data_IF_794441676320
#
_entry.id   IF_794441676320
#
_cell.length_a   1.000
_cell.length_b   1.000
_cell.length_c   1.000
_cell.angle_alpha   90.00
_cell.angle_beta   90.00
_cell.angle_gamma   90.00
#
_symmetry.space_group_name_H-M   'P 1'
#
loop_
_entity.id
_entity.type
_entity.pdbx_description
1 polymer ?
#
# COMPACT_ATOMS: atom_id res chain seq x y z
N UNK A 1 7.35 -9.05 18.45
CA UNK A 1 6.13 -8.58 17.32
C UNK A 1 4.48 -8.39 18.12
N UNK A 2 4.13 -7.16 17.89
CA UNK A 2 2.76 -6.94 18.35
C UNK A 2 1.93 -7.16 17.26
N UNK A 3 0.58 -7.31 16.68
CA UNK A 3 -0.30 -7.98 15.60
C UNK A 3 -1.39 -7.08 15.80
N UNK A 4 -1.92 -6.57 14.86
CA UNK A 4 -3.61 -6.19 14.90
C UNK A 4 -3.91 -6.80 13.43
N UNK A 5 -5.51 -7.31 14.13
CA UNK A 5 -6.59 -8.07 13.29
C UNK A 5 -7.28 -7.15 12.58
N UNK A 6 -7.08 -7.14 11.14
CA UNK A 6 -7.92 -6.45 9.96
C UNK A 6 -8.75 -6.92 10.04
N UNK A 7 -10.04 -5.85 10.14
CA UNK A 7 -11.48 -6.55 10.39
C UNK A 7 -12.29 -6.84 9.23
N UNK A 8 -11.81 -6.38 8.15
CA UNK A 8 -12.59 -6.31 6.68
C UNK A 8 -11.86 -7.94 6.10
N UNK A 9 -10.24 -8.67 6.17
CA UNK A 9 -9.71 -9.79 5.56
C UNK A 9 -9.94 -10.54 6.79
N UNK A 10 -9.81 -10.02 8.14
CA UNK A 10 -9.18 -11.43 9.07
C UNK A 10 -7.71 -11.33 9.31
N UNK A 11 -7.19 -10.99 8.46
CA UNK A 11 -5.64 -10.99 8.78
C UNK A 11 -4.86 -10.23 10.11
N UNK A 12 -3.59 -11.13 10.40
CA UNK A 12 -3.09 -10.41 11.38
C UNK A 12 -1.91 -9.53 10.69
N UNK A 13 -2.07 -8.68 11.07
CA UNK A 13 -0.90 -7.53 10.94
C UNK A 13 -0.25 -7.28 11.68
N UNK A 14 1.53 -7.40 11.21
CA UNK A 14 2.19 -6.64 12.60
C UNK A 14 2.42 -5.10 12.72
N UNK A 15 2.14 -4.55 14.05
CA UNK A 15 2.12 -3.35 13.90
C UNK A 15 2.92 -2.47 13.44
N UNK A 16 3.80 -2.53 13.40
CA UNK A 16 5.16 -2.30 12.58
C UNK A 16 5.05 -2.99 11.37
N UNK A 17 4.93 -2.04 10.05
CA UNK A 17 5.10 -2.50 8.86
C UNK A 17 6.18 -2.02 8.06
N UNK A 18 6.99 -2.66 6.79
CA UNK A 18 8.13 -2.30 6.34
C UNK A 18 8.13 -1.69 5.41
N UNK A 19 8.65 -0.77 5.33
CA UNK A 19 8.27 0.30 3.89
C UNK A 19 9.77 0.17 2.92
N UNK A 20 9.14 -0.27 1.82
CA UNK A 20 10.23 -0.49 0.80
C UNK A 20 10.29 0.72 -0.33
N UNK A 21 10.33 1.94 0.48
CA UNK A 21 10.70 3.45 -0.57
C UNK A 21 11.74 3.68 -0.91
N UNK A 22 12.42 3.46 0.56
CA UNK A 22 13.85 3.63 0.93
C UNK A 22 15.12 3.12 1.63
N UNK A 23 14.90 2.19 0.33
CA UNK A 23 15.70 0.80 0.35
C UNK A 23 16.84 1.54 0.23
N UNK A 24 18.09 0.54 1.04
CA UNK A 24 19.54 1.14 0.92
C UNK A 24 19.87 1.42 -0.69
N UNK A 25 20.75 1.93 -0.81
CA UNK A 25 21.41 2.29 -2.37
C UNK A 25 22.90 2.45 -2.52
N UNK A 26 23.12 1.33 -3.37
CA UNK A 26 25.09 1.84 -3.87
C UNK A 26 24.86 2.05 -5.22
N UNK A 27 25.88 3.10 -5.58
CA UNK A 27 25.90 3.67 -6.69
C UNK A 27 24.49 4.11 -7.77
N UNK A 28 24.08 4.69 -6.89
CA UNK A 28 22.74 4.86 -7.55
C UNK A 28 21.70 3.64 -7.71
N UNK A 29 21.72 2.55 -7.54
CA UNK A 29 20.77 1.23 -7.65
C UNK A 29 20.84 0.98 -6.17
N UNK A 30 19.33 0.33 -6.00
CA UNK A 30 19.25 -0.38 -4.97
C UNK A 30 19.91 -1.16 -4.61
N UNK A 31 20.54 -1.24 -3.17
CA UNK A 31 21.68 -2.33 -3.17
C UNK A 31 20.81 -3.83 -2.74
N UNK A 32 20.69 -4.46 -3.52
CA UNK A 32 19.92 -5.84 -3.46
C UNK A 32 20.21 -6.67 -1.89
N UNK A 33 21.79 -7.05 -2.50
CA UNK A 33 22.21 -7.87 -0.65
C UNK A 33 21.91 -7.40 0.05
N UNK A 34 22.12 -6.07 0.60
CA UNK A 34 22.03 -5.22 2.12
C UNK A 34 19.95 -5.15 1.98
N UNK A 35 19.39 -5.11 1.26
CA UNK A 35 18.18 -4.50 1.15
C UNK A 35 17.82 -6.22 1.57
N UNK A 36 17.88 -6.90 0.40
CA UNK A 36 17.10 -8.25 0.93
C UNK A 36 17.89 -9.20 2.42
N UNK A 37 18.84 -8.88 2.96
CA UNK A 37 19.19 -9.07 4.69
C UNK A 37 17.96 -8.36 5.13
N UNK A 38 18.24 -7.02 5.12
CA UNK A 38 17.26 -6.17 5.87
C UNK A 38 15.60 -6.65 5.94
N UNK A 39 15.45 -6.59 4.65
CA UNK A 39 13.68 -7.73 4.59
C UNK A 39 13.44 -9.14 5.17
N UNK A 40 14.66 -10.19 4.85
CA UNK A 40 14.76 -10.99 5.32
C UNK A 40 14.57 -11.20 7.14
N UNK A 41 15.49 -10.30 7.69
CA UNK A 41 15.48 -9.65 8.97
C UNK A 41 14.71 -9.18 9.75
N UNK A 42 13.75 -8.31 8.91
CA UNK A 42 12.39 -7.92 9.33
C UNK A 42 11.19 -9.16 9.49
N UNK A 43 11.59 -9.88 8.60
CA UNK A 43 10.75 -11.37 8.68
C UNK A 43 10.64 -12.03 9.59
N UNK A 44 12.39 -12.50 10.08
CA UNK A 44 12.52 -13.24 11.15
C UNK A 44 12.20 -12.58 12.51
N UNK A 45 12.22 -11.21 12.52
CA UNK A 45 11.30 -10.38 13.53
C UNK A 45 10.25 -10.21 13.83
N UNK A 46 9.55 -11.06 12.92
CA UNK A 46 7.99 -11.35 13.12
C UNK A 46 7.59 -10.30 12.16
N UNK A 47 8.02 -9.16 11.76
CA UNK A 47 6.91 -8.26 10.52
C UNK A 47 6.69 -8.74 9.32
N UNK A 48 5.24 -8.88 9.40
CA UNK A 48 4.19 -9.42 8.10
C UNK A 48 3.64 -8.58 7.13
N UNK A 49 3.99 -7.16 7.20
CA UNK A 49 3.15 -6.78 6.11
C UNK A 49 4.15 -5.28 5.24
N UNK A 50 4.54 -5.73 4.43
CA UNK A 50 5.60 -4.52 3.62
C UNK A 50 4.99 -4.13 2.35
N UNK A 51 5.17 -2.86 2.55
CA UNK A 51 4.83 -1.81 1.71
C UNK A 51 5.81 -1.29 0.39
N UNK A 52 5.14 -1.35 -0.85
CA UNK A 52 6.00 -0.90 -1.84
C UNK A 52 4.83 -0.15 -2.90
N UNK A 53 5.83 0.04 -4.16
CA UNK A 53 4.63 1.14 -5.21
C UNK A 53 5.25 1.02 -6.37
N UNK A 54 4.37 0.59 -6.99
CA UNK A 54 5.05 0.80 -9.05
C UNK A 54 5.81 1.99 -9.00
N UNK A 55 5.91 3.02 -8.51
CA UNK A 55 6.66 3.99 -8.74
C UNK A 55 7.76 4.52 -8.07
N UNK A 56 8.22 3.04 -7.55
CA UNK A 56 9.49 3.58 -6.45
C UNK A 56 10.33 2.13 -7.56
N UNK A 57 10.99 2.97 -7.97
CA UNK A 57 12.17 2.52 -8.66
C UNK A 57 12.89 1.44 -8.34
N UNK A 58 12.74 -0.01 -8.60
CA UNK A 58 13.17 -1.63 -8.51
C UNK A 58 13.32 -1.51 -7.41
N UNK A 59 11.83 -1.35 -6.31
CA UNK A 59 11.37 -1.63 -5.27
C UNK A 59 10.60 -2.91 -5.18
N UNK A 60 9.67 -3.01 -6.38
CA UNK A 60 9.02 -4.82 -6.67
C UNK A 60 10.01 -5.46 -6.53
N UNK A 61 10.80 -5.30 -7.99
CA UNK A 61 11.71 -6.36 -8.08
C UNK A 61 12.87 -6.92 -7.19
N UNK A 62 12.86 -5.94 -5.99
CA UNK A 62 14.34 -5.92 -4.78
C UNK A 62 13.44 -6.79 -3.86
N UNK A 63 12.18 -6.63 -4.06
CA UNK A 63 11.08 -7.36 -2.56
C UNK A 63 10.96 -8.26 -2.96
N UNK A 64 10.50 -8.96 -4.56
CA UNK A 64 9.92 -9.89 -4.97
C UNK A 64 11.78 -11.28 -5.13
N UNK A 65 12.99 -10.72 -5.19
CA UNK A 65 14.00 -11.30 -5.00
C UNK A 65 14.35 -11.53 -3.31
N UNK A 66 14.17 -10.95 -3.03
CA UNK A 66 14.22 -11.08 -1.02
C UNK A 66 13.55 -12.04 -0.53
N UNK A 67 12.12 -12.32 -1.39
CA UNK A 67 11.03 -13.15 -0.89
C UNK A 67 11.14 -14.80 -1.23
N UNK A 68 12.14 -15.13 -2.24
CA UNK A 68 12.79 -16.20 -2.75
C UNK A 68 12.62 -17.37 -1.87
N UNK A 69 12.44 -18.93 -2.06
CA UNK A 69 12.78 -19.73 -0.57
C UNK A 69 11.45 -19.69 0.06
N UNK A 70 10.07 -19.41 -0.47
CA UNK A 70 8.93 -20.12 0.64
C UNK A 70 8.59 -18.62 1.46
N UNK A 71 9.44 -17.17 1.03
CA UNK A 71 8.85 -16.12 2.35
C UNK A 71 7.94 -15.70 1.90
N UNK A 72 7.62 -15.54 0.64
CA UNK A 72 5.96 -14.56 0.32
C UNK A 72 5.00 -14.95 0.86
N UNK A 73 4.92 -15.83 1.16
CA UNK A 73 3.34 -17.13 2.15
C UNK A 73 3.38 -16.63 3.29
N UNK A 74 4.31 -16.06 3.96
CA UNK A 74 4.74 -15.81 5.50
C UNK A 74 4.40 -14.33 5.60
N UNK A 75 4.17 -13.21 4.78
CA UNK A 75 4.01 -12.24 4.31
C UNK A 75 2.82 -11.49 3.72
N UNK A 76 2.17 -9.96 3.59
CA UNK A 76 1.48 -8.96 3.32
C UNK A 76 1.88 -8.50 2.55
N UNK A 77 1.89 -8.40 1.38
CA UNK A 77 2.41 -7.64 0.30
C UNK A 77 1.15 -6.05 -0.13
N UNK A 78 1.72 -5.28 0.34
CA UNK A 78 1.00 -3.99 0.03
C UNK A 78 1.64 -3.32 -1.21
N UNK A 79 0.62 -3.01 -2.51
CA UNK A 79 1.41 -2.71 -4.00
C UNK A 79 0.78 -1.74 -3.97
N UNK A 80 0.78 -0.25 -4.86
CA UNK A 80 0.06 0.76 -5.13
C UNK A 80 0.55 1.03 -6.90
N UNK A 81 -1.57 0.80 -7.77
CA UNK A 81 -0.90 1.28 -8.47
C UNK A 81 -1.39 2.95 -8.85
N UNK A 82 -0.62 3.45 -10.48
CA UNK A 82 -0.71 4.85 -10.53
C UNK A 82 -1.84 5.41 -11.12
N UNK A 83 -2.73 6.31 -10.44
CA UNK A 83 -4.03 6.69 -11.77
C UNK A 83 -3.23 7.49 -12.67
N UNK A 84 -2.40 7.99 -12.82
CA UNK A 84 -2.01 8.77 -14.17
C UNK A 84 -1.52 8.23 -15.17
N UNK A 85 -0.70 6.79 -14.56
CA UNK A 85 -1.21 5.95 -15.96
C UNK A 85 -2.11 4.94 -16.05
N UNK A 86 -2.92 5.14 -16.01
CA UNK A 86 -4.47 4.88 -15.95
C UNK A 86 -5.08 5.39 -16.65
N UNK A 87 -4.60 5.56 -18.32
CA UNK A 87 -6.03 6.33 -19.30
C UNK A 87 -6.32 5.24 -19.91
N UNK A 88 -7.06 4.25 -19.76
CA UNK A 88 -8.00 3.07 -20.76
C UNK A 88 -8.16 2.14 -19.81
N UNK A 89 -9.11 1.42 -19.86
CA UNK A 89 -9.51 -0.34 -18.96
C UNK A 89 -8.29 -1.21 -19.32
N UNK A 90 -7.17 -1.38 -20.51
CA UNK A 90 -6.41 -2.28 -20.73
C UNK A 90 -5.06 -1.98 -20.02
N UNK A 91 -5.15 -0.68 -19.45
CA UNK A 91 -3.76 -0.41 -18.66
C UNK A 91 -3.97 -0.79 -17.35
N UNK A 92 -5.24 -1.12 -16.56
CA UNK A 92 -5.23 -1.47 -16.05
C UNK A 92 -5.12 -3.07 -15.32
N UNK A 93 -5.53 -3.65 -16.50
CA UNK A 93 -4.52 -5.35 -16.48
C UNK A 93 -2.73 -5.12 -16.51
N UNK A 94 -2.58 -4.11 -17.54
CA UNK A 94 -0.94 -4.03 -18.08
C UNK A 94 -0.45 -3.76 -16.91
N UNK A 95 -0.82 -2.72 -15.92
CA UNK A 95 -0.41 -2.56 -14.68
C UNK A 95 0.20 -3.47 -13.76
N UNK A 96 -1.14 -4.47 -13.34
CA UNK A 96 -1.24 -5.31 -12.65
C UNK A 96 -0.12 -6.63 -13.16
N UNK A 97 -0.46 -6.65 -14.40
CA UNK A 97 0.63 -7.69 -14.49
C UNK A 97 1.85 -7.99 -14.29
N UNK A 98 2.37 -5.90 -14.97
CA UNK A 98 3.54 -5.65 -14.58
C UNK A 98 4.15 -5.92 -13.06
N UNK A 99 3.50 -5.61 -11.77
CA UNK A 99 3.75 -5.06 -11.03
C UNK A 99 3.68 -6.66 -10.17
N UNK A 100 2.92 -7.82 -10.59
CA UNK A 100 3.20 -9.04 -10.03
C UNK A 100 4.12 -9.64 -10.93
N UNK A 101 4.75 -9.35 -11.98
CA UNK A 101 5.78 -10.27 -12.80
C UNK A 101 7.36 -9.61 -12.13
N UNK A 102 7.30 -8.38 -11.44
CA UNK A 102 8.50 -7.59 -10.94
C UNK A 102 8.63 -8.06 -9.31
N UNK A 103 7.04 -8.51 -8.70
CA UNK A 103 7.27 -9.06 -7.32
C UNK A 103 7.14 -10.57 -7.28
N UNK A 104 7.18 -11.38 -8.67
CA UNK A 104 7.55 -12.83 -8.69
C UNK A 104 6.23 -13.44 -7.66
N UNK A 105 4.94 -12.86 -8.04
CA UNK A 105 4.09 -13.48 -7.27
C UNK A 105 2.93 -13.32 -8.26
N UNK A 106 1.62 -13.77 -8.05
CA UNK A 106 0.31 -14.60 -8.61
C UNK A 106 -0.19 -13.57 -8.05
N UNK A 107 -0.08 -12.83 -6.64
CA UNK A 107 -1.45 -12.34 -6.10
C UNK A 107 -0.79 -11.45 -5.09
N UNK A 108 -1.52 -9.66 -4.72
CA UNK A 108 -1.36 -8.67 -4.09
C UNK A 108 -2.55 -9.02 -2.58
N UNK A 109 -1.66 -8.85 -1.86
CA UNK A 109 -2.66 -9.25 -0.50
C UNK A 109 -3.50 -7.90 -0.61
N UNK A 110 -2.96 -6.36 -0.16
CA UNK A 110 -3.33 -4.94 -0.51
C UNK A 110 -2.89 -4.55 -1.12
N UNK A 111 -3.69 -4.33 -2.27
CA UNK A 111 -4.04 -3.32 -3.58
C UNK A 111 -4.17 -1.60 -3.22
N UNK A 112 -3.82 -0.67 -3.63
CA UNK A 112 -3.76 0.29 -3.18
C UNK A 112 -4.10 0.98 -4.60
N UNK A 113 -4.54 2.57 -4.57
CA UNK A 113 -5.17 3.31 -5.71
C UNK A 113 -3.79 3.84 -4.78
N UNK A 114 -2.52 4.57 -5.71
CA UNK A 114 -1.69 5.53 -5.22
C UNK A 114 -1.86 7.05 -5.52
N UNK A 115 -2.03 7.81 -4.18
CA UNK A 115 -1.93 8.64 -3.99
C UNK A 115 -3.54 9.35 -4.45
N UNK A 116 -3.97 8.78 -3.95
CA UNK A 116 -5.68 9.27 -4.14
C UNK A 116 -5.58 10.39 -3.73
N UNK A 117 -6.33 11.93 -4.18
CA UNK A 117 -5.98 12.54 -3.78
C UNK A 117 -7.79 13.73 -3.59
N UNK A 118 -8.20 13.41 -4.73
CA UNK A 118 -9.69 13.42 -4.95
C UNK A 118 -10.55 12.50 -5.58
N UNK A 119 -12.31 12.93 -5.24
CA UNK A 119 -13.15 12.39 -5.89
C UNK A 119 -13.17 12.42 -7.12
N UNK A 120 -12.90 13.27 -7.70
CA UNK A 120 -12.63 13.47 -9.42
C UNK A 120 -11.86 12.44 -10.18
N UNK A 121 -10.57 12.21 -9.42
CA UNK A 121 -9.76 11.28 -9.65
C UNK A 121 -10.42 10.17 -9.90
N UNK A 122 -11.29 9.50 -8.94
CA UNK A 122 -11.32 8.35 -8.53
C UNK A 122 -12.90 8.16 -9.95
N UNK A 123 -13.59 8.91 -9.87
CA UNK A 123 -15.03 9.35 -10.87
C UNK A 123 -14.17 9.30 -12.35
N UNK A 124 -12.71 9.56 -12.12
CA UNK A 124 -12.37 9.29 -13.55
C UNK A 124 -12.25 7.98 -14.20
N UNK A 125 -11.45 6.70 -12.87
CA UNK A 125 -11.06 5.94 -13.29
C UNK A 125 -12.40 5.09 -13.10
N UNK A 126 -13.35 5.18 -12.43
CA UNK A 126 -14.70 4.41 -12.64
C UNK A 126 -15.51 4.80 -14.52
N UNK A 127 -15.10 5.81 -14.41
CA UNK A 127 -15.60 5.87 -16.38
C UNK A 127 -14.83 5.30 -16.85
N UNK A 128 -13.34 4.66 -16.82
CA UNK A 128 -13.11 3.48 -17.40
C UNK A 128 -12.96 1.81 -16.93
N UNK A 129 -13.81 2.02 -15.71
CA UNK A 129 -14.47 0.31 -15.67
C UNK A 129 -13.73 -0.23 -14.71
N UNK A 130 -13.14 0.88 -13.44
CA UNK A 130 -12.09 0.45 -12.45
C UNK A 130 -12.41 -0.84 -11.30
N UNK A 131 -14.12 -0.42 -11.19
CA UNK A 131 -14.96 -1.00 -10.08
C UNK A 131 -15.43 -2.44 -10.64
N UNK A 132 -15.70 -2.49 -11.90
CA UNK A 132 -15.80 -4.28 -12.59
C UNK A 132 -14.46 -4.70 -12.36
N UNK A 133 -13.35 -4.24 -13.30
CA UNK A 133 -12.21 -4.76 -13.31
C UNK A 133 -11.33 -5.20 -11.25
N UNK A 134 -11.34 -4.55 -10.67
CA UNK A 134 -11.78 -4.96 -9.03
C UNK A 134 -12.01 -5.57 -8.75
N UNK A 135 -13.56 -5.96 -8.53
CA UNK A 135 -14.39 -7.56 -8.91
C UNK A 135 -13.93 -8.40 -9.81
N UNK A 136 -13.31 -8.70 -10.81
CA UNK A 136 -12.57 -9.57 -11.25
C UNK A 136 -11.75 -10.00 -11.00
N UNK A 137 -10.87 -8.62 -10.65
CA UNK A 137 -9.09 -8.99 -10.01
C UNK A 137 -9.59 -10.44 -8.86
N UNK A 138 -10.48 -9.33 -7.78
CA UNK A 138 -10.74 -9.91 -6.70
C UNK A 138 -11.31 -11.43 -6.75
N UNK A 139 -12.17 -11.56 -7.82
CA UNK A 139 -12.85 -13.03 -8.12
C UNK A 139 -11.36 -14.08 -8.46
N UNK A 140 -10.67 -13.58 -9.34
CA UNK A 140 -9.94 -14.37 -9.45
C UNK A 140 -8.27 -14.38 -8.70
N UNK A 141 -8.58 -14.13 -7.57
CA UNK A 141 -7.76 -14.05 -6.52
C UNK A 141 -6.16 -13.51 -6.53
N UNK A 142 -5.97 -12.63 -7.76
CA UNK A 142 -5.36 -11.81 -7.86
C UNK A 142 -4.67 -10.08 -7.29
N UNK A 143 -6.05 -10.20 -6.21
CA UNK A 143 -6.21 -8.91 -5.35
C UNK A 143 -7.32 -9.70 -4.65
N UNK A 144 -6.48 -9.18 -3.05
CA UNK A 144 -7.29 -9.72 -1.81
C UNK A 144 -7.67 -9.01 -1.21
N UNK A 145 -7.53 -7.56 -1.25
CA UNK A 145 -8.01 -6.14 -0.66
C UNK A 145 -7.96 -5.03 -1.69
N UNK A 146 -8.40 -4.18 -1.74
CA UNK A 146 -8.52 -2.91 -2.33
C UNK A 146 -8.78 -1.64 -1.80
N UNK A 147 -7.67 -0.90 -1.45
CA UNK A 147 -7.86 0.48 -1.06
C UNK A 147 -7.20 1.34 -1.57
N UNK A 148 -7.07 2.82 -0.98
CA UNK A 148 -5.81 3.81 -1.47
C UNK A 148 -5.15 4.52 -0.39
N UNK A 149 -3.83 5.27 -1.07
CA UNK A 149 -3.11 5.64 -0.44
C UNK A 149 -3.40 7.29 -0.84
N UNK A 150 -3.28 7.96 0.69
CA UNK A 150 -3.96 9.21 0.76
C UNK A 150 -3.21 10.63 0.97
N UNK A 151 -2.90 11.44 0.21
CA UNK A 151 -2.14 12.81 0.44
C UNK A 151 -2.78 14.16 0.07
N UNK A 152 -4.43 14.11 0.39
CA UNK A 152 -5.07 15.17 0.22
C UNK A 152 -5.38 15.89 1.06
N UNK A 153 -5.93 17.31 0.75
CA UNK A 153 -6.83 17.83 1.95
C UNK A 153 -7.82 17.19 3.10
N UNK A 154 -8.16 17.42 4.24
CA UNK A 154 -9.17 17.20 5.00
C UNK A 154 -10.54 17.10 4.57
N UNK A 155 -10.64 17.84 3.76
CA UNK A 155 -11.94 17.92 2.77
C UNK A 155 -12.48 16.80 1.62
N UNK A 156 -11.63 16.23 1.17
CA UNK A 156 -11.57 15.13 0.11
C UNK A 156 -11.70 13.83 0.62
N UNK A 157 -10.78 13.22 2.04
CA UNK A 157 -11.00 12.63 2.75
C UNK A 157 -12.21 11.70 2.72
N UNK A 158 -13.23 12.48 3.27
CA UNK A 158 -14.60 11.93 3.85
C UNK A 158 -15.11 11.52 2.69
N UNK A 159 -15.29 12.06 1.54
CA UNK A 159 -15.18 11.69 0.05
C UNK A 159 -15.04 11.07 -0.48
N UNK A 160 -14.31 10.33 -0.11
CA UNK A 160 -13.13 9.74 -0.75
C UNK A 160 -13.81 7.67 0.16
N UNK A 161 -13.73 8.04 1.42
CA UNK A 161 -14.41 7.26 2.17
C UNK A 161 -15.59 6.43 1.82
N UNK A 162 -16.64 7.53 1.02
CA UNK A 162 -18.09 7.69 0.80
C UNK A 162 -17.99 7.08 -0.65
N UNK A 163 -17.20 7.38 -1.33
CA UNK A 163 -17.15 6.67 -2.86
C UNK A 163 -16.53 5.39 -3.46
N UNK A 164 -16.10 4.69 -2.41
CA UNK A 164 -16.17 3.12 -3.01
C UNK A 164 -16.51 1.94 -1.59
N UNK A 165 -16.40 1.09 -1.64
CA UNK A 165 -16.77 -0.03 -0.51
C UNK A 165 -15.42 -0.20 0.05
N UNK A 166 -14.41 0.78 -0.03
CA UNK A 166 -12.75 0.15 0.32
C UNK A 166 -12.79 -1.19 1.27
N UNK A 167 -11.53 -1.64 1.45
CA UNK A 167 -11.47 -2.50 2.52
C UNK A 167 -10.39 -1.93 3.21
N UNK A 168 -9.49 -0.92 3.31
CA UNK A 168 -8.70 -0.55 3.86
C UNK A 168 -8.32 0.70 3.20
N UNK A 169 -7.76 1.52 4.01
CA UNK A 169 -6.78 2.98 3.62
C UNK A 169 -5.32 3.21 4.32
N UNK A 170 -4.71 3.91 3.37
CA UNK A 170 -3.23 4.35 3.91
C UNK A 170 -3.02 5.71 4.18
N UNK A 171 -2.81 6.61 5.11
CA UNK A 171 -3.01 8.15 5.72
C UNK A 171 -1.29 8.31 5.88
N UNK A 172 -0.90 9.45 5.84
CA UNK A 172 -0.14 10.10 6.58
C UNK A 172 -0.49 10.50 7.89
N UNK A 173 0.23 9.84 9.09
CA UNK A 173 -0.48 10.73 10.27
C UNK A 173 1.31 10.42 11.55
N UNK A 174 1.17 11.37 12.15
CA UNK A 174 2.13 11.36 13.33
C UNK A 174 1.55 11.76 14.40
N UNK A 175 2.31 11.54 15.58
CA UNK A 175 1.64 12.86 17.19
C UNK A 175 1.88 13.69 16.98
N UNK A 176 2.77 14.62 16.23
CA UNK A 176 2.98 15.59 15.74
C UNK A 176 2.07 16.16 15.09
N UNK A 177 1.77 15.79 13.87
CA UNK A 177 1.36 16.40 12.73
C UNK A 177 0.13 15.80 12.35
N UNK A 178 -0.68 16.02 13.48
CA UNK A 178 -2.29 15.44 13.75
C UNK A 178 -3.21 16.45 12.38
N UNK A 179 -3.19 16.83 11.87
CA UNK A 179 -3.65 18.21 11.26
C UNK A 179 -3.49 18.37 10.01
N UNK A 180 -2.56 17.73 9.71
CA UNK A 180 -2.33 17.69 8.06
C UNK A 180 -2.80 16.74 7.16
N UNK A 181 -3.44 16.78 5.97
CA UNK A 181 -3.76 15.70 5.15
C UNK A 181 -5.35 15.13 6.12
N UNK A 182 -5.45 13.84 5.80
CA UNK A 182 -6.75 13.35 6.09
C UNK A 182 -6.44 13.88 8.23
N UNK A 183 -5.94 13.80 8.39
CA UNK A 183 -5.32 14.22 10.03
C UNK A 183 -6.10 13.17 10.92
N UNK A 184 -6.33 13.87 12.03
CA UNK A 184 -7.10 13.26 13.18
C UNK A 184 -8.67 12.77 12.66
N UNK A 185 -9.10 14.18 12.25
CA UNK A 185 -10.49 13.93 11.81
C UNK A 185 -10.81 12.55 10.85
N UNK A 186 -9.92 12.86 9.39
CA UNK A 186 -9.95 11.33 8.95
C UNK A 186 -9.64 10.13 9.44
N UNK A 187 -8.70 10.28 10.20
CA UNK A 187 -8.73 8.99 10.90
C UNK A 187 -9.70 8.37 11.74
N UNK A 188 -10.60 9.37 12.35
CA UNK A 188 -11.76 9.67 13.14
C UNK A 188 -13.04 8.41 12.37
N UNK A 189 -13.05 9.35 11.08
CA UNK A 189 -14.12 9.24 10.15
C UNK A 189 -13.88 7.83 9.31
N UNK A 190 -12.81 7.05 9.57
CA UNK A 190 -12.47 5.55 8.96
C UNK A 190 -12.39 4.63 9.76
N UNK A 191 -12.30 5.23 11.46
CA UNK A 191 -12.70 4.44 12.07
C UNK A 191 -14.05 4.05 12.54
N UNK A 192 -14.74 5.08 12.36
CA UNK A 192 -16.43 5.05 12.64
C UNK A 192 -16.72 4.41 11.66
N UNK A 193 -16.27 3.84 10.46
CA UNK A 193 -16.68 3.41 8.87
C UNK A 193 -16.42 1.64 8.98
N UNK A 194 -15.42 1.41 10.33
CA UNK A 194 -14.82 -0.18 10.47
C UNK A 194 -13.84 -0.07 9.66
N UNK A 195 -13.25 1.10 8.83
CA UNK A 195 -11.98 0.87 7.80
C UNK A 195 -10.75 0.99 8.73
N UNK A 196 -9.88 -0.07 8.10
CA UNK A 196 -8.76 -0.64 8.75
C UNK A 196 -7.68 0.68 7.83
N UNK A 197 -6.79 0.99 8.85
CA UNK A 197 -6.26 2.19 8.30
C UNK A 197 -4.51 1.97 8.64
N UNK A 198 -3.99 2.07 7.71
CA UNK A 198 -2.32 1.96 7.30
C UNK A 198 -2.03 3.17 7.57
N UNK A 199 -1.15 3.75 8.57
CA UNK A 199 -0.32 4.46 8.98
C UNK A 199 1.30 4.85 8.14
N UNK A 200 1.17 6.06 7.04
CA UNK A 200 2.65 5.53 6.37
C UNK A 200 3.51 7.29 7.04
N UNK A 201 4.51 7.54 7.19
CA UNK A 201 5.34 8.50 7.76
C UNK A 201 5.34 8.64 9.54
N UNK A 202 5.09 7.56 10.18
CA UNK A 202 4.69 7.91 11.53
C UNK A 202 5.94 8.61 12.16
N UNK A 203 7.27 8.55 11.67
CA UNK A 203 8.20 9.32 12.17
C UNK A 203 9.10 10.27 11.40
N UNK A 204 7.94 11.03 10.29
CA UNK A 204 8.05 11.53 9.12
C UNK A 204 9.45 11.68 8.71
N UNK A 205 9.65 10.34 8.05
CA UNK A 205 11.04 9.94 6.98
C UNK A 205 12.66 10.16 8.12
N UNK A 206 11.91 9.55 9.58
CA UNK A 206 13.30 9.59 10.41
C UNK A 206 13.37 10.72 11.39
N UNK A 207 13.03 11.50 11.18
CA UNK A 207 13.19 13.23 11.94
C UNK A 207 12.59 12.98 13.42
N UNK A 208 11.34 12.06 13.68
CA UNK A 208 11.21 12.28 14.71
C UNK A 208 11.99 11.07 15.64
N UNK A 209 12.64 10.75 15.30
CA UNK A 209 13.81 9.54 15.72
C UNK A 209 14.98 10.09 15.76
N UNK A 210 15.73 11.08 15.54
CA UNK A 210 16.47 11.86 15.72
C UNK A 210 16.42 12.82 17.50
N UNK A 211 17.60 12.45 18.45
CA UNK A 211 17.84 13.30 19.04
C UNK A 211 18.31 14.52 18.70
#
# INVERSE_FOLDING_TARGET
MQYRKDPKSGNRLSALGFGCMRLPRKHGAIDQEESTALIQKAIEDGVNYFDTAYMYAGSEETLGRALQGGLREKIYIADKMPPPLCRNAADFDKLLHKMLDRLGTDYIDYLLIHMLTDVETWNRLCGLGIEDWIRTQKQAGRIRSIGFSYHGGQEEFPKLLEAYNWDFCQIQYNYIDENNQAGRSGLQKAHERGLPVIIMEPLLGGRLAEN
#
